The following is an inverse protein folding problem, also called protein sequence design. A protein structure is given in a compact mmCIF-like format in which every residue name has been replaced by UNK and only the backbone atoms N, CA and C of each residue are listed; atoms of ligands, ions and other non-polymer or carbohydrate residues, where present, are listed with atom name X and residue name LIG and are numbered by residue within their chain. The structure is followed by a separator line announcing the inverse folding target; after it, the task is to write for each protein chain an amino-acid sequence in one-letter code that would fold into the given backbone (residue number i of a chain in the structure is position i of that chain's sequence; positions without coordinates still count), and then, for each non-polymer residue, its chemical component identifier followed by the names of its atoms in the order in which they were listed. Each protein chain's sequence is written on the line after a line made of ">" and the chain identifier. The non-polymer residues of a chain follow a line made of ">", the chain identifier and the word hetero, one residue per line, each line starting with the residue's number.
data_IF_730396616156
#
_entry.id   IF_730396616156
#
_cell.length_a   1.000
_cell.length_b   1.000
_cell.length_c   1.000
_cell.angle_alpha   90.00
_cell.angle_beta   90.00
_cell.angle_gamma   90.00
#
_symmetry.space_group_name_H-M   'P 1'
#
loop_
_entity.id
_entity.type
_entity.pdbx_description
1 polymer ?
#
# COMPACT_ATOMS: atom_id res chain seq x y z
N UNK A 1 7.54 7.46 34.67
CA UNK A 1 7.49 7.35 33.73
C UNK A 1 5.81 7.71 32.99
N UNK A 2 5.77 8.51 32.45
CA UNK A 2 4.23 8.55 31.75
C UNK A 2 4.15 7.41 30.76
N UNK A 3 3.30 6.90 31.00
CA UNK A 3 2.85 5.84 29.46
C UNK A 3 1.79 6.28 28.68
N UNK A 4 1.38 6.09 27.67
CA UNK A 4 0.06 6.74 27.03
C UNK A 4 -1.19 5.56 27.98
N UNK A 5 -2.46 6.93 27.66
CA UNK A 5 -3.54 5.89 28.00
C UNK A 5 -3.91 4.52 27.13
N UNK A 6 -4.58 4.02 27.84
CA UNK A 6 -4.66 2.60 27.26
C UNK A 6 -5.87 2.79 25.92
N UNK A 7 -6.55 4.24 25.87
CA UNK A 7 -7.23 4.43 25.12
C UNK A 7 -6.53 4.45 23.55
N UNK A 8 -5.34 4.87 23.29
CA UNK A 8 -4.77 5.30 22.49
C UNK A 8 -4.42 3.68 21.85
N UNK A 9 -4.59 2.56 22.60
CA UNK A 9 -4.31 1.84 21.76
C UNK A 9 -5.51 0.80 21.14
N UNK A 10 -6.54 0.91 22.05
CA UNK A 10 -7.73 0.29 22.15
C UNK A 10 -9.05 0.97 21.23
N UNK A 11 -9.20 2.49 21.42
CA UNK A 11 -10.46 3.19 20.81
C UNK A 11 -9.81 3.23 19.25
N UNK A 12 -11.05 2.54 18.37
CA UNK A 12 -11.38 2.84 16.93
C UNK A 12 -11.30 4.39 16.28
N UNK A 13 -11.17 5.22 16.95
CA UNK A 13 -11.59 6.38 16.83
C UNK A 13 -10.44 7.36 16.69
N UNK A 14 -9.93 6.43 17.89
CA UNK A 14 -8.45 7.45 17.52
C UNK A 14 -7.42 6.14 16.44
N UNK A 15 -7.87 5.23 16.24
CA UNK A 15 -6.96 4.67 15.36
C UNK A 15 -7.69 5.07 13.64
N UNK A 16 -8.89 5.53 13.80
CA UNK A 16 -9.26 6.19 12.25
C UNK A 16 -8.50 7.51 12.47
N UNK A 17 -8.31 8.63 13.12
CA UNK A 17 -7.48 9.67 13.20
C UNK A 17 -6.21 9.22 12.51
N UNK A 18 -5.56 8.24 13.44
CA UNK A 18 -4.13 8.17 13.02
C UNK A 18 -3.71 7.38 11.53
N UNK A 19 -4.66 6.96 11.03
CA UNK A 19 -5.03 6.42 9.56
C UNK A 19 -5.11 7.95 8.75
N UNK A 20 -5.65 8.18 8.95
CA UNK A 20 -6.05 9.87 7.95
C UNK A 20 -4.51 10.62 8.78
N UNK A 21 -4.23 11.27 9.80
CA UNK A 21 -3.18 12.11 10.12
C UNK A 21 -2.13 11.86 9.97
N UNK A 22 -1.86 10.19 10.46
CA UNK A 22 -0.11 10.12 10.19
C UNK A 22 0.39 9.26 8.96
N UNK A 23 -0.72 7.72 9.05
CA UNK A 23 0.11 6.72 8.23
C UNK A 23 -0.62 7.27 6.60
N UNK A 24 -1.80 7.89 6.21
CA UNK A 24 -1.68 8.51 5.03
C UNK A 24 -0.96 9.49 4.75
N UNK A 25 -0.26 10.58 5.21
CA UNK A 25 0.21 11.34 5.20
C UNK A 25 1.72 11.32 5.42
N UNK A 26 2.25 10.12 5.63
CA UNK A 26 3.89 10.02 6.12
C UNK A 26 4.32 9.39 5.33
N UNK A 27 5.64 8.67 4.92
CA UNK A 27 6.48 7.53 4.25
C UNK A 27 6.20 6.44 5.07
N UNK A 28 5.68 5.46 4.21
CA UNK A 28 5.33 4.05 4.83
C UNK A 28 6.45 2.96 3.86
N UNK A 29 6.93 2.42 4.58
CA UNK A 29 7.73 1.07 4.13
C UNK A 29 6.96 0.25 3.75
N UNK A 30 7.31 -0.21 2.49
CA UNK A 30 6.28 -1.05 1.74
C UNK A 30 7.26 -2.34 1.32
N UNK A 31 8.09 -2.59 0.96
CA UNK A 31 9.16 -3.44 0.87
C UNK A 31 10.52 -3.60 0.48
N UNK A 32 11.55 -4.29 0.77
CA UNK A 32 12.71 -4.27 0.04
C UNK A 32 12.60 -3.87 -1.47
N UNK A 33 13.75 -3.93 -1.86
CA UNK A 33 14.10 -3.57 -3.57
C UNK A 33 14.34 -4.83 -3.68
N UNK A 34 14.84 -5.73 -3.48
CA UNK A 34 15.42 -6.53 -4.01
C UNK A 34 14.16 -7.75 -4.38
N UNK A 35 12.39 -7.13 -3.87
CA UNK A 35 11.44 -7.54 -4.74
C UNK A 35 10.92 -7.81 -6.06
N UNK A 36 11.64 -6.22 -6.55
CA UNK A 36 11.28 -5.46 -7.88
C UNK A 36 12.16 -5.10 -8.70
N UNK A 37 12.83 -6.48 -9.24
CA UNK A 37 14.18 -6.91 -9.86
C UNK A 37 13.98 -6.45 -11.09
N UNK A 38 12.99 -6.58 -11.86
CA UNK A 38 12.46 -6.65 -12.95
C UNK A 38 11.61 -6.05 -13.55
N UNK A 39 11.29 -5.37 -14.85
CA UNK A 39 10.16 -4.95 -15.44
C UNK A 39 9.47 -5.88 -15.35
N UNK A 40 7.53 -4.81 -14.38
CA UNK A 40 6.66 -5.53 -14.55
C UNK A 40 6.51 -6.06 -12.80
N UNK A 41 7.66 -6.48 -12.06
CA UNK A 41 7.60 -7.19 -10.95
C UNK A 41 6.85 -6.17 -9.84
N UNK A 42 5.87 -6.67 -9.50
CA UNK A 42 5.31 -5.87 -8.43
C UNK A 42 4.85 -6.68 -6.70
N UNK A 43 4.71 -5.42 -5.76
CA UNK A 43 4.46 -5.50 -4.63
C UNK A 43 3.27 -4.95 -4.09
N UNK A 44 2.28 -6.12 -3.98
CA UNK A 44 0.69 -5.26 -3.67
C UNK A 44 0.42 -5.55 -1.78
N UNK A 45 -0.24 -4.96 -1.53
CA UNK A 45 -0.25 -4.61 0.27
C UNK A 45 -1.28 -3.78 0.75
N UNK A 46 -1.78 -3.46 2.07
CA UNK A 46 -2.60 -2.98 2.61
C UNK A 46 -1.58 -1.93 3.84
N UNK A 47 -2.17 -0.59 3.68
CA UNK A 47 -0.90 -0.11 4.95
C UNK A 47 -2.54 0.95 5.51
N UNK A 48 -2.55 0.55 6.44
CA UNK A 48 -3.72 1.59 7.08
C UNK A 48 -4.81 1.46 6.52
N UNK A 49 -5.23 0.16 6.21
CA UNK A 49 -6.84 -0.20 5.05
C UNK A 49 -6.63 0.56 4.36
N UNK A 50 -5.55 1.09 3.56
CA UNK A 50 -5.11 1.69 2.16
C UNK A 50 -4.63 0.23 1.11
N UNK A 51 -5.70 0.22 0.36
CA UNK A 51 -4.79 -0.74 -0.31
C UNK A 51 -3.78 -0.18 -1.56
N UNK A 52 -2.63 -0.93 -1.85
CA UNK A 52 -1.73 -0.28 -2.72
C UNK A 52 -0.69 -1.06 -3.54
N UNK A 53 -0.31 -0.70 -4.22
CA UNK A 53 0.91 -1.50 -4.97
C UNK A 53 2.15 -0.73 -5.49
N UNK A 54 2.99 -1.12 -4.89
CA UNK A 54 4.36 -0.42 -6.26
C UNK A 54 4.78 -1.60 -7.21
N UNK A 55 5.12 -0.82 -8.44
CA UNK A 55 5.46 -1.89 -9.36
C UNK A 55 6.86 -0.86 -10.52
N UNK A 56 7.35 -2.24 -10.68
CA UNK A 56 8.63 -1.48 -11.82
C UNK A 56 8.46 -1.68 -13.12
N UNK A 57 8.08 -0.08 -13.65
CA UNK A 57 7.61 0.40 -15.22
C UNK A 57 8.62 -0.37 -16.26
N UNK A 58 8.36 0.12 -17.68
CA UNK A 58 8.68 -0.09 -18.34
C UNK A 58 9.81 0.49 -18.64
N UNK A 59 10.16 1.66 -18.00
CA UNK A 59 11.03 2.74 -18.12
C UNK A 59 12.04 2.25 -16.81
N UNK A 60 12.21 1.27 -16.19
CA UNK A 60 12.66 0.87 -15.23
C UNK A 60 12.48 1.62 -13.92
N UNK A 61 11.79 2.66 -13.53
CA UNK A 61 11.30 3.64 -12.82
C UNK A 61 10.45 2.57 -11.77
N UNK A 62 10.65 2.86 -10.43
CA UNK A 62 9.78 2.42 -9.57
C UNK A 62 8.28 3.32 -9.38
N UNK A 63 7.30 3.19 -9.22
CA UNK A 63 5.86 3.81 -9.16
C UNK A 63 4.84 2.96 -8.32
N UNK A 64 4.40 3.61 -7.46
CA UNK A 64 3.31 3.25 -6.61
C UNK A 64 2.10 3.94 -6.90
N UNK A 65 1.03 2.98 -6.17
CA UNK A 65 -0.36 3.44 -6.92
C UNK A 65 -1.61 2.97 -6.16
N UNK A 66 -3.17 3.54 -5.93
CA UNK A 66 -3.69 2.47 -5.09
C UNK A 66 -3.91 1.59 -5.99
N UNK A 67 -4.11 0.28 -4.99
CA UNK A 67 -4.63 -1.52 -6.22
C UNK A 67 -6.11 -0.93 -6.10
N UNK A 68 -6.85 -0.02 -6.58
CA UNK A 68 -8.41 0.38 -6.76
C UNK A 68 -8.41 0.79 -8.22
N UNK A 69 -9.21 0.31 -8.65
CA UNK A 69 -9.61 0.45 -10.50
C UNK A 69 -10.89 2.03 -9.87
N UNK A 70 -10.03 2.53 -11.14
CA UNK A 70 -11.06 4.24 -10.93
C UNK A 70 -12.51 3.88 -11.82
N UNK A 71 -13.18 2.64 -12.13
CA UNK A 71 -14.00 2.30 -12.91
C UNK A 71 -15.36 2.24 -11.71
N UNK A 72 -14.73 1.33 -11.03
CA UNK A 72 -15.56 0.33 -9.97
C UNK A 72 -15.35 -0.13 -8.55
N UNK A 73 -13.82 0.15 -8.45
CA UNK A 73 -13.15 -0.26 -7.12
C UNK A 73 -13.03 -1.35 -7.35
N UNK A 74 -12.87 -2.38 -8.07
CA UNK A 74 -12.38 -3.32 -8.32
C UNK A 74 -10.64 -3.63 -7.59
N UNK A 75 -10.12 -4.50 -7.40
CA UNK A 75 -8.99 -5.13 -7.02
C UNK A 75 -8.05 -5.21 -7.82
N UNK A 76 -6.62 -4.40 -8.26
CA UNK A 76 -6.49 -4.25 -9.76
C UNK A 76 -5.35 -6.11 -9.69
N UNK A 77 -4.33 -5.90 -8.72
CA UNK A 77 -3.43 -7.08 -8.36
C UNK A 77 -3.98 -7.96 -7.08
N UNK A 78 -3.71 -8.79 -7.27
CA UNK A 78 -3.07 -9.91 -6.10
C UNK A 78 -2.35 -9.45 -5.28
N UNK A 79 -2.66 -9.61 -3.51
CA UNK A 79 -1.99 -9.54 -2.94
C UNK A 79 -0.58 -9.99 -2.80
N UNK A 80 0.62 -9.64 -2.18
CA UNK A 80 1.52 -10.34 -2.37
C UNK A 80 2.60 -9.80 -3.69
N UNK A 81 3.43 -10.70 -3.42
CA UNK A 81 4.41 -10.10 -5.00
C UNK A 81 3.80 -11.21 -6.43
N UNK A 82 4.15 -10.37 -7.47
CA UNK A 82 4.15 -10.88 -8.59
C UNK A 82 4.95 -9.92 -9.80
N UNK A 83 4.30 -10.81 -11.16
CA UNK A 83 5.00 -9.43 -12.30
C UNK A 83 4.21 -9.68 -13.42
N UNK A 84 3.77 -8.77 -13.71
CA UNK A 84 2.51 -8.27 -15.06
C UNK A 84 2.71 -7.16 -15.82
N UNK A 85 2.82 -7.62 -17.08
CA UNK A 85 3.37 -6.97 -18.48
C UNK A 85 2.26 -5.36 -18.41
N UNK A 86 0.57 -5.90 -18.38
CA UNK A 86 -0.21 -4.83 -17.89
C UNK A 86 -1.09 -5.43 -17.09
N UNK A 87 -1.51 -3.83 -16.54
CA UNK A 87 -2.00 -4.29 -15.18
C UNK A 87 -3.72 -3.84 -16.00
N UNK A 88 -4.55 -4.89 -15.66
CA UNK A 88 -5.80 -5.25 -16.17
C UNK A 88 -6.76 -5.86 -15.10
N UNK A 89 -7.89 -4.76 -15.19
CA UNK A 89 -8.89 -4.62 -13.97
C UNK A 89 -9.87 -6.24 -14.53
N UNK A 90 -10.12 -7.12 -13.35
CA UNK A 90 -10.62 -8.24 -13.62
C UNK A 90 -12.04 -7.96 -14.34
#
# INVERSE_FOLDING_TARGET
>A
MKNLDPEFYTDPALYERERQLIFWNTWQLLGPLSYLTSIGDYLATEIAGAQVFVIRDNDGNLRAFRNVCRHRGARLLPEGQGNCKRIRCP
#
